data_IF_928771090102
#
_entry.id   IF_928771090102
#
_cell.length_a   1.000
_cell.length_b   1.000
_cell.length_c   1.000
_cell.angle_alpha   90.00
_cell.angle_beta   90.00
_cell.angle_gamma   90.00
#
_symmetry.space_group_name_H-M   'P 1'
#
loop_
_entity.id
_entity.type
_entity.pdbx_description
1 polymer ?
2 polymer ?
3 non-polymer ?
4 non-polymer ?
5 water ?
#
# COMPACT_ATOMS: atom_id res chain seq x y z
N UNK A 8 -17.28 21.94 16.22
CA UNK A 8 -18.05 20.70 16.22
C UNK A 8 -17.39 19.67 15.31
N UNK A 9 -17.47 18.40 15.68
CA UNK A 9 -16.69 17.39 14.98
C UNK A 9 -17.28 16.01 15.24
N UNK A 10 -16.87 15.06 14.40
CA UNK A 10 -17.38 13.69 14.52
C UNK A 10 -16.67 12.91 15.60
N UNK A 11 -15.37 13.16 15.82
CA UNK A 11 -14.63 12.51 16.89
C UNK A 11 -14.93 13.19 18.21
N UNK A 12 -15.24 12.41 19.24
CA UNK A 12 -15.45 13.04 20.53
C UNK A 12 -14.14 13.46 21.18
N UNK A 13 -13.03 12.84 20.79
CA UNK A 13 -11.71 13.31 21.20
C UNK A 13 -10.69 12.85 20.17
N UNK A 14 -9.59 13.60 20.05
CA UNK A 14 -8.59 13.34 19.01
C UNK A 14 -7.57 12.33 19.53
N UNK A 15 -8.04 11.10 19.71
CA UNK A 15 -7.24 10.00 20.23
C UNK A 15 -7.66 8.72 19.52
N UNK A 16 -6.85 7.67 19.68
CA UNK A 16 -7.23 6.37 19.15
C UNK A 16 -8.57 5.93 19.74
N UNK A 17 -8.76 6.19 21.03
CA UNK A 17 -9.99 5.84 21.73
C UNK A 17 -11.19 6.55 21.12
N UNK A 18 -11.01 7.83 20.73
CA UNK A 18 -12.08 8.53 20.04
C UNK A 18 -12.38 7.95 18.67
N UNK A 19 -11.34 7.57 17.93
CA UNK A 19 -11.55 6.93 16.64
C UNK A 19 -12.32 5.62 16.78
N UNK A 20 -11.99 4.82 17.80
CA UNK A 20 -12.69 3.54 17.95
C UNK A 20 -14.17 3.75 18.29
N UNK A 21 -14.45 4.69 19.19
CA UNK A 21 -15.83 5.03 19.50
C UNK A 21 -16.57 5.49 18.26
N UNK A 22 -15.91 6.25 17.40
CA UNK A 22 -16.54 6.71 16.17
C UNK A 22 -16.79 5.54 15.21
N UNK A 23 -15.81 4.66 15.06
CA UNK A 23 -15.96 3.51 14.17
C UNK A 23 -17.12 2.61 14.60
N UNK A 24 -17.36 2.48 15.89
CA UNK A 24 -18.48 1.68 16.36
C UNK A 24 -19.77 2.47 16.52
N UNK A 25 -19.81 3.69 16.03
CA UNK A 25 -21.05 4.44 15.98
C UNK A 25 -21.73 4.22 14.64
N UNK A 26 -23.01 4.60 14.55
CA UNK A 26 -23.73 4.53 13.28
C UNK A 26 -23.22 5.57 12.29
N UNK A 27 -22.43 6.54 12.75
CA UNK A 27 -21.95 7.58 11.85
C UNK A 27 -20.87 7.07 10.92
N UNK A 28 -20.21 5.96 11.27
CA UNK A 28 -19.06 5.47 10.52
C UNK A 28 -19.42 4.15 9.86
N UNK A 29 -19.60 4.19 8.54
CA UNK A 29 -19.95 3.01 7.78
C UNK A 29 -18.91 2.60 6.75
N UNK A 30 -18.12 3.55 6.23
CA UNK A 30 -17.23 3.31 5.09
C UNK A 30 -15.82 3.79 5.44
N UNK A 31 -14.86 2.87 5.41
CA UNK A 31 -13.46 3.17 5.74
C UNK A 31 -12.63 3.04 4.47
N UNK A 32 -11.81 4.05 4.19
CA UNK A 32 -10.76 3.92 3.17
C UNK A 32 -9.40 3.82 3.86
N UNK A 33 -8.62 2.82 3.50
CA UNK A 33 -7.25 2.67 3.98
C UNK A 33 -6.28 3.13 2.90
N UNK A 34 -5.31 3.95 3.30
CA UNK A 34 -4.17 4.33 2.47
C UNK A 34 -2.92 3.75 3.10
N UNK A 35 -2.23 2.87 2.38
CA UNK A 35 -1.13 2.15 2.99
C UNK A 35 0.12 2.25 2.13
N UNK A 36 1.27 2.19 2.79
CA UNK A 36 2.55 2.23 2.13
C UNK A 36 3.55 1.23 2.68
N UNK A 37 4.83 1.47 2.37
CA UNK A 37 5.90 0.53 2.67
C UNK A 37 5.95 0.17 4.14
N UNK A 38 5.52 1.08 5.01
CA UNK A 38 5.59 0.84 6.44
C UNK A 38 4.79 -0.34 6.93
N UNK A 39 3.74 -0.75 6.19
CA UNK A 39 2.94 -1.89 6.65
C UNK A 39 3.53 -3.22 6.22
N UNK A 40 4.62 -3.22 5.43
CA UNK A 40 5.24 -4.45 5.00
C UNK A 40 6.67 -4.62 5.50
N UNK A 41 7.20 -3.66 6.25
CA UNK A 41 8.56 -3.84 6.77
C UNK A 41 8.62 -4.96 7.81
N UNK A 42 7.57 -5.13 8.62
CA UNK A 42 7.62 -6.22 9.59
C UNK A 42 7.39 -7.58 8.95
N UNK A 43 6.97 -7.62 7.70
CA UNK A 43 6.97 -8.83 6.90
C UNK A 43 8.33 -9.12 6.31
N UNK A 44 9.35 -8.39 6.74
CA UNK A 44 10.67 -8.57 6.18
C UNK A 44 10.83 -8.02 4.78
N UNK A 45 9.96 -7.11 4.35
CA UNK A 45 10.11 -6.46 3.06
C UNK A 45 10.47 -5.00 3.30
N UNK A 46 11.75 -4.63 3.35
CA UNK A 46 12.09 -3.22 3.56
C UNK A 46 11.66 -2.38 2.37
N UNK A 47 11.50 -1.08 2.65
CA UNK A 47 11.11 -0.13 1.62
C UNK A 47 12.07 -0.16 0.44
N UNK A 48 11.51 -0.08 -0.78
CA UNK A 48 12.34 -0.06 -1.98
C UNK A 48 12.89 1.31 -2.31
N UNK A 49 12.48 2.36 -1.60
CA UNK A 49 13.18 3.63 -1.70
C UNK A 49 14.21 3.80 -0.60
N UNK A 50 14.34 2.79 0.24
CA UNK A 50 15.26 2.84 1.37
C UNK A 50 16.70 2.67 0.89
N UNK A 51 17.69 3.41 1.51
CA UNK A 51 19.06 3.38 1.06
C UNK A 51 19.86 2.15 1.52
N UNK A 52 19.31 0.96 1.25
CA UNK A 52 20.09 -0.26 1.42
C UNK A 52 20.01 -1.22 0.25
N UNK A 53 19.09 -1.02 -0.69
CA UNK A 53 19.21 -1.66 -1.99
C UNK A 53 20.18 -0.90 -2.87
N UNK A 54 20.43 0.37 -2.59
CA UNK A 54 21.38 1.16 -3.35
C UNK A 54 22.81 0.67 -3.25
N UNK A 55 23.04 -0.63 -3.36
CA UNK A 55 24.40 -1.17 -3.36
C UNK A 55 24.97 -1.18 -4.78
N UNK A 61 28.10 -2.32 -9.80
CA UNK A 61 27.46 -1.13 -10.31
C UNK A 61 27.24 -1.24 -11.83
N UNK A 62 25.98 -1.11 -12.24
CA UNK A 62 25.56 -1.28 -13.63
C UNK A 62 25.75 -0.04 -14.50
N UNK A 63 26.65 0.88 -14.16
CA UNK A 63 26.83 2.13 -14.89
C UNK A 63 25.59 3.01 -14.82
N UNK A 64 24.83 2.94 -13.73
CA UNK A 64 23.63 3.76 -13.64
C UNK A 64 24.00 5.23 -13.56
N UNK A 65 23.21 6.13 -14.17
CA UNK A 65 23.54 7.55 -14.12
C UNK A 65 23.44 8.17 -12.73
N UNK A 66 22.49 7.74 -11.92
CA UNK A 66 22.31 8.26 -10.58
C UNK A 66 21.54 7.18 -9.82
N UNK A 67 21.01 7.42 -8.59
CA UNK A 67 20.32 6.29 -7.92
C UNK A 67 18.91 6.04 -8.43
N UNK A 68 18.11 7.10 -8.61
CA UNK A 68 16.73 6.95 -9.07
C UNK A 68 16.59 6.11 -10.34
N UNK A 69 17.63 6.07 -11.19
CA UNK A 69 17.47 5.49 -12.53
C UNK A 69 16.98 4.05 -12.52
N UNK A 70 17.30 3.28 -11.46
CA UNK A 70 16.91 1.87 -11.43
C UNK A 70 15.39 1.72 -11.35
N UNK A 71 14.67 2.74 -10.87
CA UNK A 71 13.22 2.69 -10.79
C UNK A 71 12.53 3.74 -11.67
N UNK A 72 13.26 4.36 -12.60
CA UNK A 72 12.67 5.31 -13.53
C UNK A 72 12.34 4.62 -14.85
N UNK A 73 11.20 4.98 -15.42
CA UNK A 73 10.72 4.30 -16.62
C UNK A 73 11.62 4.57 -17.81
N UNK A 74 12.16 5.80 -17.91
CA UNK A 74 13.00 6.14 -19.05
C UNK A 74 14.22 5.24 -19.11
N UNK A 75 14.87 5.02 -17.96
CA UNK A 75 16.02 4.13 -17.95
C UNK A 75 15.60 2.68 -18.22
N UNK A 76 14.47 2.24 -17.64
CA UNK A 76 14.09 0.84 -17.76
C UNK A 76 13.85 0.44 -19.21
N UNK A 77 13.23 1.32 -20.00
CA UNK A 77 13.10 1.07 -21.44
C UNK A 77 14.48 1.05 -22.08
N UNK A 78 14.72 0.03 -22.91
CA UNK A 78 16.00 -0.23 -23.59
C UNK A 78 17.16 -0.59 -22.67
N UNK A 79 17.10 -0.27 -21.37
CA UNK A 79 18.00 -0.87 -20.39
C UNK A 79 17.24 -1.50 -19.23
N UNK A 80 16.46 -2.55 -19.48
CA UNK A 80 16.13 -3.47 -18.41
C UNK A 80 17.42 -4.22 -18.12
N UNK A 81 17.35 -5.23 -17.28
CA UNK A 81 18.45 -6.06 -16.78
C UNK A 81 18.95 -5.54 -15.43
N UNK A 82 19.36 -4.27 -15.25
CA UNK A 82 19.62 -3.81 -13.88
C UNK A 82 18.43 -4.00 -12.98
N UNK A 83 17.24 -3.59 -13.44
CA UNK A 83 16.04 -3.80 -12.63
C UNK A 83 15.86 -5.26 -12.29
N UNK A 84 15.98 -6.14 -13.29
CA UNK A 84 15.73 -7.54 -13.05
C UNK A 84 16.81 -8.17 -12.19
N UNK A 85 18.02 -7.63 -12.23
CA UNK A 85 19.05 -8.07 -11.30
C UNK A 85 18.70 -7.64 -9.88
N UNK A 86 18.29 -6.38 -9.71
CA UNK A 86 17.90 -5.92 -8.38
C UNK A 86 16.68 -6.69 -7.87
N UNK A 87 15.77 -7.06 -8.77
CA UNK A 87 14.59 -7.83 -8.39
C UNK A 87 14.98 -9.18 -7.80
N UNK A 88 16.00 -9.83 -8.37
CA UNK A 88 16.48 -11.09 -7.79
C UNK A 88 17.14 -10.85 -6.44
N UNK A 89 17.89 -9.74 -6.32
CA UNK A 89 18.51 -9.38 -5.05
C UNK A 89 17.50 -9.18 -3.94
N UNK A 90 16.40 -8.47 -4.23
CA UNK A 90 15.45 -8.08 -3.21
C UNK A 90 14.23 -8.97 -3.11
N UNK A 91 14.14 -10.01 -3.92
CA UNK A 91 12.94 -10.85 -3.92
C UNK A 91 12.74 -11.43 -2.53
N UNK A 92 11.56 -11.25 -1.92
CA UNK A 92 11.33 -11.76 -0.56
C UNK A 92 11.55 -13.26 -0.46
N UNK A 93 12.03 -13.68 0.71
CA UNK A 93 12.15 -15.11 0.98
C UNK A 93 10.83 -15.79 1.29
N UNK A 94 9.82 -15.01 1.68
CA UNK A 94 8.50 -15.51 2.03
C UNK A 94 7.52 -14.35 1.88
N UNK A 95 6.26 -14.68 1.62
CA UNK A 95 5.20 -13.68 1.46
C UNK A 95 4.19 -13.87 2.58
N UNK A 96 4.46 -13.25 3.72
CA UNK A 96 3.66 -13.42 4.94
C UNK A 96 3.09 -12.06 5.33
N UNK A 97 1.81 -11.80 5.07
CA UNK A 97 1.25 -10.49 5.44
C UNK A 97 1.32 -10.24 6.93
N UNK A 98 1.32 -8.95 7.28
CA UNK A 98 1.50 -8.52 8.65
C UNK A 98 0.15 -8.39 9.36
N UNK A 99 0.22 -8.15 10.68
CA UNK A 99 -0.99 -7.86 11.45
C UNK A 99 -1.81 -6.75 10.81
N UNK A 100 -1.14 -5.74 10.27
CA UNK A 100 -1.83 -4.64 9.60
C UNK A 100 -2.63 -5.12 8.41
N UNK A 101 -2.04 -6.00 7.59
CA UNK A 101 -2.78 -6.52 6.45
C UNK A 101 -4.02 -7.27 6.91
N UNK A 102 -3.88 -8.10 7.94
CA UNK A 102 -5.06 -8.85 8.39
C UNK A 102 -6.06 -7.97 9.10
N UNK A 103 -5.62 -6.84 9.66
CA UNK A 103 -6.56 -5.88 10.21
C UNK A 103 -7.48 -5.36 9.11
N UNK A 104 -6.92 -5.09 7.93
CA UNK A 104 -7.76 -4.65 6.82
C UNK A 104 -8.69 -5.76 6.34
N UNK A 105 -8.23 -7.02 6.39
CA UNK A 105 -9.14 -8.12 6.09
C UNK A 105 -10.30 -8.17 7.09
N UNK A 106 -10.01 -7.89 8.37
CA UNK A 106 -11.07 -7.84 9.36
C UNK A 106 -12.04 -6.70 9.08
N UNK A 107 -11.51 -5.53 8.67
CA UNK A 107 -12.38 -4.44 8.26
C UNK A 107 -13.32 -4.90 7.16
N UNK A 108 -12.79 -5.62 6.18
CA UNK A 108 -13.62 -6.13 5.09
C UNK A 108 -14.67 -7.08 5.62
N UNK A 109 -14.28 -7.97 6.56
CA UNK A 109 -15.21 -8.96 7.15
C UNK A 109 -16.35 -8.29 7.91
N UNK A 110 -16.05 -7.21 8.61
CA UNK A 110 -17.04 -6.51 9.42
C UNK A 110 -17.90 -5.56 8.59
N UNK A 111 -17.71 -5.53 7.28
CA UNK A 111 -18.48 -4.69 6.39
C UNK A 111 -18.12 -3.23 6.42
N UNK A 112 -16.92 -2.88 6.86
CA UNK A 112 -16.51 -1.49 7.00
C UNK A 112 -15.61 -1.02 5.87
N UNK A 113 -15.03 -1.92 5.09
CA UNK A 113 -13.98 -1.53 4.15
C UNK A 113 -14.61 -1.09 2.84
N UNK A 114 -14.48 0.20 2.51
CA UNK A 114 -14.86 0.69 1.19
C UNK A 114 -13.76 0.41 0.18
N UNK A 115 -12.50 0.71 0.53
CA UNK A 115 -11.39 0.48 -0.37
C UNK A 115 -10.05 0.57 0.38
N UNK A 116 -9.07 -0.18 -0.11
CA UNK A 116 -7.68 -0.02 0.31
C UNK A 116 -6.91 0.51 -0.88
N UNK A 117 -6.31 1.69 -0.75
CA UNK A 117 -5.37 2.21 -1.74
C UNK A 117 -3.95 1.91 -1.26
N UNK A 118 -3.18 1.19 -2.06
CA UNK A 118 -1.85 0.80 -1.64
C UNK A 118 -0.80 1.36 -2.57
N UNK A 119 0.33 1.78 -2.01
CA UNK A 119 1.54 2.09 -2.77
C UNK A 119 2.46 0.89 -2.93
N UNK A 120 2.11 -0.26 -2.35
CA UNK A 120 3.00 -1.41 -2.31
C UNK A 120 2.77 -2.32 -3.51
N UNK A 121 3.86 -2.95 -3.95
CA UNK A 121 3.79 -3.84 -5.09
C UNK A 121 3.91 -5.31 -4.68
N UNK A 122 3.93 -5.62 -3.37
CA UNK A 122 4.39 -6.91 -2.87
C UNK A 122 3.30 -7.99 -2.80
N UNK A 123 2.07 -7.68 -3.20
CA UNK A 123 0.90 -8.57 -3.24
C UNK A 123 0.37 -8.98 -1.87
N UNK A 124 0.92 -8.46 -0.77
CA UNK A 124 0.52 -8.98 0.54
C UNK A 124 -0.94 -8.71 0.85
N UNK A 125 -1.50 -7.61 0.32
CA UNK A 125 -2.92 -7.33 0.54
C UNK A 125 -3.80 -8.43 -0.05
N UNK A 126 -3.39 -8.95 -1.21
CA UNK A 126 -4.12 -10.05 -1.85
C UNK A 126 -4.00 -11.34 -1.05
N UNK A 127 -2.79 -11.65 -0.57
CA UNK A 127 -2.60 -12.86 0.22
C UNK A 127 -3.42 -12.79 1.50
N UNK A 128 -3.51 -11.60 2.11
CA UNK A 128 -4.28 -11.43 3.33
C UNK A 128 -5.79 -11.53 3.10
N UNK A 129 -6.23 -11.59 1.84
CA UNK A 129 -7.62 -11.83 1.57
C UNK A 129 -8.41 -10.65 1.03
N UNK A 130 -7.75 -9.54 0.66
CA UNK A 130 -8.43 -8.46 -0.02
C UNK A 130 -8.63 -8.84 -1.49
N UNK A 131 -9.83 -8.62 -2.01
CA UNK A 131 -10.14 -8.95 -3.39
C UNK A 131 -9.77 -7.78 -4.31
N UNK A 132 -9.72 -8.05 -5.61
CA UNK A 132 -9.34 -7.02 -6.57
C UNK A 132 -10.25 -5.80 -6.45
N UNK A 133 -11.58 -6.01 -6.28
CA UNK A 133 -12.45 -4.84 -6.20
C UNK A 133 -12.26 -4.04 -4.92
N UNK A 134 -11.74 -4.65 -3.85
CA UNK A 134 -11.43 -3.91 -2.62
C UNK A 134 -10.17 -3.06 -2.76
N UNK A 135 -9.40 -3.26 -3.81
CA UNK A 135 -8.01 -2.81 -3.87
C UNK A 135 -7.80 -1.84 -5.01
N UNK A 136 -7.06 -0.78 -4.72
CA UNK A 136 -6.52 0.10 -5.77
C UNK A 136 -5.01 0.05 -5.59
N UNK A 137 -4.33 -0.72 -6.43
CA UNK A 137 -2.87 -0.79 -6.40
C UNK A 137 -2.35 0.40 -7.16
N UNK A 138 -2.11 1.50 -6.44
CA UNK A 138 -1.76 2.75 -7.09
C UNK A 138 -0.46 2.67 -7.87
N UNK A 139 0.50 1.88 -7.39
CA UNK A 139 1.76 1.71 -8.11
C UNK A 139 1.83 0.36 -8.79
N UNK A 140 0.70 -0.29 -9.01
CA UNK A 140 0.67 -1.58 -9.69
C UNK A 140 1.14 -2.70 -8.78
N UNK A 141 1.60 -3.78 -9.39
CA UNK A 141 1.84 -4.97 -8.58
C UNK A 141 2.68 -5.98 -9.35
N UNK A 142 3.38 -6.85 -8.61
CA UNK A 142 4.04 -8.02 -9.18
C UNK A 142 3.10 -9.21 -9.32
N UNK A 143 1.86 -9.10 -8.87
CA UNK A 143 0.91 -10.21 -8.93
C UNK A 143 0.77 -10.73 -10.35
N UNK A 144 0.74 -9.82 -11.33
CA UNK A 144 0.65 -10.17 -12.74
C UNK A 144 1.74 -9.42 -13.48
N UNK A 145 2.18 -10.00 -14.61
CA UNK A 145 3.11 -9.34 -15.51
C UNK A 145 2.54 -9.43 -16.91
N UNK A 146 2.96 -8.51 -17.79
CA UNK A 146 2.49 -8.54 -19.16
C UNK A 146 3.63 -8.38 -20.15
N UNK A 147 3.54 -9.14 -21.23
CA UNK A 147 4.28 -8.85 -22.44
C UNK A 147 4.11 -7.39 -22.82
N UNK A 148 5.22 -6.73 -23.17
CA UNK A 148 5.15 -5.29 -23.46
C UNK A 148 4.74 -4.98 -24.89
N UNK A 149 4.60 -5.99 -25.76
CA UNK A 149 4.20 -5.69 -27.13
C UNK A 149 2.70 -5.36 -27.20
N UNK A 150 2.39 -4.22 -27.79
CA UNK A 150 1.03 -3.69 -27.74
C UNK A 150 0.04 -4.66 -28.38
N UNK A 151 0.45 -5.37 -29.42
CA UNK A 151 -0.42 -6.28 -30.14
C UNK A 151 -0.56 -7.63 -29.45
N UNK A 152 0.14 -7.86 -28.33
CA UNK A 152 0.16 -9.15 -27.67
C UNK A 152 -0.36 -9.05 -26.24
N UNK A 153 0.39 -8.44 -25.33
CA UNK A 153 -0.04 -8.21 -23.94
C UNK A 153 -0.43 -9.52 -23.23
N UNK A 154 0.20 -10.64 -23.60
CA UNK A 154 -0.01 -11.88 -22.86
C UNK A 154 0.31 -11.66 -21.39
N UNK A 155 -0.56 -12.20 -20.52
CA UNK A 155 -0.44 -12.04 -19.07
C UNK A 155 0.28 -13.24 -18.47
N UNK A 156 1.14 -12.98 -17.47
CA UNK A 156 1.84 -14.04 -16.79
C UNK A 156 1.69 -13.91 -15.29
N UNK A 157 1.61 -15.02 -14.55
CA UNK A 157 1.53 -14.96 -13.09
C UNK A 157 2.92 -14.83 -12.44
N UNK A 158 2.89 -14.46 -11.15
CA UNK A 158 4.11 -14.23 -10.40
C UNK A 158 5.00 -15.48 -10.37
N UNK A 159 4.39 -16.67 -10.26
CA UNK A 159 5.18 -17.89 -10.26
C UNK A 159 6.05 -17.96 -11.51
N UNK A 160 5.49 -17.62 -12.66
CA UNK A 160 6.25 -17.56 -13.92
C UNK A 160 7.32 -16.48 -13.84
N UNK A 161 6.94 -15.27 -13.41
CA UNK A 161 7.90 -14.17 -13.34
C UNK A 161 9.03 -14.49 -12.37
N UNK A 162 8.70 -15.06 -11.21
CA UNK A 162 9.72 -15.42 -10.23
C UNK A 162 10.76 -16.36 -10.84
N UNK A 163 10.31 -17.34 -11.62
CA UNK A 163 11.24 -18.29 -12.22
C UNK A 163 12.23 -17.59 -13.15
N UNK A 164 11.75 -16.65 -13.98
CA UNK A 164 12.65 -15.95 -14.89
C UNK A 164 13.58 -15.00 -14.15
N UNK A 165 13.11 -14.39 -13.07
CA UNK A 165 13.95 -13.47 -12.32
C UNK A 165 15.15 -14.20 -11.73
N UNK A 166 14.91 -15.39 -11.17
CA UNK A 166 15.97 -16.10 -10.49
C UNK A 166 16.91 -16.83 -11.46
N UNK A 167 16.41 -17.21 -12.64
CA UNK A 167 17.29 -17.75 -13.66
C UNK A 167 18.25 -16.70 -14.21
N UNK A 168 18.08 -15.43 -13.82
CA UNK A 168 18.88 -14.32 -14.33
C UNK A 168 18.77 -14.20 -15.85
N UNK A 169 17.66 -14.67 -16.42
CA UNK A 169 17.34 -14.44 -17.82
C UNK A 169 16.24 -13.39 -17.88
N UNK A 170 16.45 -12.36 -18.70
CA UNK A 170 15.41 -11.36 -18.91
C UNK A 170 14.13 -12.05 -19.35
N UNK A 171 12.99 -11.79 -18.70
CA UNK A 171 11.76 -12.53 -19.04
C UNK A 171 11.25 -12.17 -20.43
N UNK A 172 11.04 -13.20 -21.25
CA UNK A 172 10.62 -13.07 -22.64
C UNK A 172 9.28 -13.75 -22.83
N UNK A 173 8.42 -13.15 -23.64
CA UNK A 173 7.08 -13.67 -23.87
C UNK A 173 7.15 -14.97 -24.68
N UNK A 174 6.37 -15.96 -24.26
CA UNK A 174 6.40 -17.25 -24.96
C UNK A 174 5.69 -17.19 -26.31
N UNK A 175 4.81 -16.22 -26.53
CA UNK A 175 4.09 -16.12 -27.79
C UNK A 175 4.82 -15.29 -28.83
N UNK A 176 5.45 -14.18 -28.42
CA UNK A 176 6.08 -13.28 -29.36
C UNK A 176 7.52 -12.92 -29.02
N UNK A 177 8.04 -13.35 -27.87
CA UNK A 177 9.43 -13.19 -27.44
C UNK A 177 9.79 -11.75 -27.09
N UNK A 178 8.81 -10.86 -26.94
CA UNK A 178 9.07 -9.54 -26.38
C UNK A 178 9.37 -9.63 -24.88
N UNK A 179 9.88 -8.55 -24.33
CA UNK A 179 10.05 -8.42 -22.88
C UNK A 179 8.72 -8.61 -22.17
N UNK A 180 8.75 -9.27 -21.01
CA UNK A 180 7.60 -9.36 -20.12
C UNK A 180 7.90 -8.54 -18.87
N UNK A 181 7.00 -7.64 -18.53
CA UNK A 181 7.25 -6.63 -17.50
C UNK A 181 6.27 -6.80 -16.36
N UNK A 182 6.74 -6.87 -15.11
CA UNK A 182 5.80 -6.88 -13.97
C UNK A 182 4.93 -5.63 -14.00
N UNK A 183 3.68 -5.81 -13.57
CA UNK A 183 2.65 -4.77 -13.70
C UNK A 183 2.83 -3.63 -12.72
N UNK A 184 4.04 -3.18 -12.48
CA UNK A 184 4.27 -2.09 -11.53
C UNK A 184 4.32 -0.78 -12.30
N UNK A 185 4.18 0.32 -11.56
CA UNK A 185 4.30 1.66 -12.10
C UNK A 185 5.69 2.18 -11.76
N UNK A 186 6.51 2.45 -12.78
CA UNK A 186 7.82 3.06 -12.55
C UNK A 186 7.69 4.55 -12.32
N UNK A 187 8.66 5.13 -11.59
CA UNK A 187 8.70 6.57 -11.46
C UNK A 187 8.77 7.19 -12.86
N UNK A 188 8.00 8.26 -13.07
CA UNK A 188 7.86 8.85 -14.38
C UNK A 188 6.71 8.29 -15.19
N UNK A 189 6.05 7.24 -14.73
CA UNK A 189 4.90 6.67 -15.42
C UNK A 189 3.60 7.22 -14.85
N UNK A 190 2.59 7.32 -15.70
CA UNK A 190 1.25 7.66 -15.23
C UNK A 190 0.69 6.52 -14.39
N UNK A 191 -0.04 6.90 -13.34
CA UNK A 191 -0.73 5.91 -12.53
C UNK A 191 -1.88 5.31 -13.33
N UNK A 192 -2.34 4.12 -12.98
CA UNK A 192 -3.43 3.49 -13.76
C UNK A 192 -4.69 4.34 -13.70
N UNK A 193 -5.46 4.30 -14.79
CA UNK A 193 -6.71 5.05 -14.83
C UNK A 193 -7.64 4.65 -13.70
N UNK A 194 -7.57 3.38 -13.26
CA UNK A 194 -8.43 2.93 -12.16
C UNK A 194 -8.19 3.75 -10.89
N UNK A 195 -6.94 4.14 -10.65
CA UNK A 195 -6.63 4.99 -9.50
C UNK A 195 -7.48 6.25 -9.50
N UNK A 196 -7.52 6.97 -10.63
CA UNK A 196 -8.25 8.24 -10.64
C UNK A 196 -9.77 8.04 -10.67
N UNK A 197 -10.26 6.99 -11.34
CA UNK A 197 -11.71 6.80 -11.37
C UNK A 197 -12.24 6.28 -10.04
N UNK A 198 -11.50 5.37 -9.38
CA UNK A 198 -11.90 4.96 -8.03
C UNK A 198 -11.87 6.14 -7.07
N UNK A 199 -10.79 6.93 -7.10
CA UNK A 199 -10.68 8.09 -6.20
C UNK A 199 -11.89 9.02 -6.35
N UNK A 200 -12.31 9.30 -7.59
CA UNK A 200 -13.42 10.22 -7.82
C UNK A 200 -14.70 9.76 -7.12
N UNK A 201 -14.98 8.46 -7.15
CA UNK A 201 -16.20 7.93 -6.56
C UNK A 201 -16.05 7.64 -5.06
N UNK A 202 -14.91 7.08 -4.65
CA UNK A 202 -14.76 6.63 -3.26
C UNK A 202 -14.77 7.79 -2.28
N UNK A 203 -14.11 8.89 -2.61
CA UNK A 203 -14.01 9.96 -1.62
C UNK A 203 -15.30 10.75 -1.50
N UNK A 204 -16.31 10.45 -2.32
CA UNK A 204 -17.65 10.95 -2.04
C UNK A 204 -18.33 10.19 -0.90
N UNK A 205 -17.80 9.04 -0.52
CA UNK A 205 -18.54 8.06 0.28
C UNK A 205 -17.83 7.73 1.59
N UNK A 206 -16.63 8.25 1.81
CA UNK A 206 -15.79 7.78 2.90
C UNK A 206 -16.20 8.43 4.21
N UNK A 207 -16.28 7.63 5.29
CA UNK A 207 -16.51 8.14 6.63
C UNK A 207 -15.26 8.21 7.49
N UNK A 208 -14.20 7.49 7.11
CA UNK A 208 -12.98 7.47 7.90
C UNK A 208 -11.82 7.15 6.98
N UNK A 209 -10.74 7.92 7.08
CA UNK A 209 -9.49 7.62 6.39
C UNK A 209 -8.50 7.04 7.38
N UNK A 210 -8.03 5.82 7.11
CA UNK A 210 -7.01 5.17 7.92
C UNK A 210 -5.72 5.21 7.11
N UNK A 211 -4.73 5.96 7.56
CA UNK A 211 -3.49 6.13 6.83
C UNK A 211 -2.41 5.40 7.59
N UNK A 212 -1.84 4.36 6.97
CA UNK A 212 -0.94 3.46 7.68
C UNK A 212 0.34 3.25 6.91
N UNK A 213 1.45 3.45 7.62
CA UNK A 213 2.76 3.07 7.09
C UNK A 213 3.14 3.81 5.82
N UNK A 214 2.80 5.08 5.71
CA UNK A 214 3.30 5.86 4.59
C UNK A 214 3.76 7.23 5.06
N UNK A 215 4.82 7.72 4.44
CA UNK A 215 5.35 9.05 4.71
C UNK A 215 4.68 10.12 3.87
N UNK A 216 3.77 9.73 2.96
CA UNK A 216 3.04 10.67 2.11
C UNK A 216 3.99 11.61 1.38
N UNK A 217 5.06 11.05 0.82
CA UNK A 217 6.03 11.81 0.05
C UNK A 217 6.05 11.45 -1.42
N UNK A 218 5.30 10.43 -1.82
CA UNK A 218 5.20 10.04 -3.23
C UNK A 218 3.89 10.57 -3.77
N UNK A 219 3.95 11.21 -4.93
CA UNK A 219 2.84 11.81 -5.62
C UNK A 219 2.52 11.05 -6.90
N UNK A 220 1.26 11.07 -7.36
CA UNK A 220 0.15 11.80 -6.73
C UNK A 220 -0.54 11.06 -5.61
N UNK A 221 -0.02 9.90 -5.17
CA UNK A 221 -0.67 9.18 -4.09
C UNK A 221 -0.89 10.06 -2.86
N UNK A 222 0.11 10.86 -2.48
CA UNK A 222 0.03 11.61 -1.22
C UNK A 222 -1.12 12.61 -1.21
N UNK A 223 -1.52 13.12 -2.37
CA UNK A 223 -2.61 14.09 -2.45
C UNK A 223 -3.99 13.46 -2.21
N UNK A 224 -4.07 12.14 -2.02
CA UNK A 224 -5.32 11.50 -1.64
C UNK A 224 -5.89 12.08 -0.35
N UNK A 225 -5.02 12.47 0.60
CA UNK A 225 -5.57 12.91 1.89
C UNK A 225 -6.36 14.21 1.72
N UNK A 226 -6.04 15.02 0.72
CA UNK A 226 -6.78 16.26 0.45
C UNK A 226 -8.11 16.03 -0.25
N UNK A 227 -8.41 14.79 -0.62
CA UNK A 227 -9.66 14.47 -1.29
C UNK A 227 -10.77 14.09 -0.33
N UNK A 228 -10.46 13.95 0.96
CA UNK A 228 -11.49 13.57 1.91
C UNK A 228 -12.43 14.74 2.17
N UNK A 229 -13.71 14.47 2.39
CA UNK A 229 -14.63 15.53 2.85
C UNK A 229 -14.10 16.18 4.11
N UNK A 230 -14.50 17.44 4.35
CA UNK A 230 -13.95 18.20 5.47
C UNK A 230 -14.26 17.57 6.83
N UNK A 231 -15.40 16.90 6.96
CA UNK A 231 -15.73 16.30 8.25
C UNK A 231 -15.03 14.98 8.51
N UNK A 232 -14.48 14.33 7.48
CA UNK A 232 -14.02 12.94 7.61
C UNK A 232 -12.80 12.82 8.51
N UNK A 233 -12.88 12.11 9.64
CA UNK A 233 -11.68 11.95 10.47
C UNK A 233 -10.59 11.18 9.73
N UNK A 234 -9.34 11.50 10.05
CA UNK A 234 -8.18 10.88 9.43
C UNK A 234 -7.22 10.42 10.51
N UNK A 235 -6.97 9.12 10.58
CA UNK A 235 -6.09 8.54 11.57
C UNK A 235 -4.82 8.11 10.85
N UNK A 236 -3.69 8.63 11.30
CA UNK A 236 -2.39 8.18 10.83
C UNK A 236 -1.80 7.20 11.84
N UNK A 237 -1.48 6.00 11.39
CA UNK A 237 -0.69 5.05 12.16
C UNK A 237 0.65 4.91 11.46
N UNK A 238 1.72 5.37 12.11
CA UNK A 238 2.99 5.48 11.42
C UNK A 238 4.09 5.70 12.44
N UNK A 239 5.31 5.32 12.05
CA UNK A 239 6.42 5.51 12.96
C UNK A 239 6.65 6.99 13.25
N UNK A 240 6.44 7.85 12.24
CA UNK A 240 6.64 9.29 12.33
C UNK A 240 5.41 10.04 11.83
N UNK A 241 5.18 11.22 12.40
CA UNK A 241 4.15 12.10 11.87
C UNK A 241 4.43 12.45 10.43
N UNK A 242 3.36 12.52 9.64
CA UNK A 242 3.49 12.78 8.22
C UNK A 242 2.24 13.48 7.73
N UNK A 243 2.35 14.07 6.55
CA UNK A 243 1.20 14.67 5.90
C UNK A 243 0.85 16.06 6.36
N UNK A 244 1.68 16.70 7.17
CA UNK A 244 1.42 18.07 7.56
C UNK A 244 1.82 19.02 6.44
N UNK A 245 1.23 20.21 6.46
CA UNK A 245 1.59 21.25 5.50
C UNK A 245 3.08 21.56 5.61
N UNK A 246 3.69 21.88 4.46
CA UNK A 246 5.10 22.20 4.40
C UNK A 246 5.27 23.68 4.65
N UNK A 247 5.91 24.10 5.75
CA UNK A 247 6.01 25.55 6.05
C UNK A 247 6.82 26.32 5.03
N UNK A 248 7.59 25.63 4.18
CA UNK A 248 8.42 26.32 3.19
C UNK A 248 7.61 26.73 1.98
N UNK A 249 6.58 25.97 1.64
CA UNK A 249 5.65 26.35 0.59
C UNK A 249 4.69 27.44 1.07
N UNK A 258 -3.19 20.14 4.53
CA UNK A 258 -2.65 18.90 5.05
C UNK A 258 -3.26 18.45 6.37
N UNK A 259 -2.61 17.49 7.01
CA UNK A 259 -3.05 17.04 8.32
C UNK A 259 -2.79 18.11 9.36
N UNK A 260 -3.71 18.25 10.31
CA UNK A 260 -3.55 19.16 11.43
C UNK A 260 -3.80 18.35 12.69
N UNK A 261 -2.73 17.84 13.30
CA UNK A 261 -2.88 17.03 14.49
C UNK A 261 -2.84 17.86 15.77
N UNK A 262 -2.09 18.96 15.79
CA UNK A 262 -1.62 19.53 17.05
C UNK A 262 -2.07 20.95 17.35
N UNK A 263 -2.52 21.73 16.38
CA UNK A 263 -2.86 23.12 16.68
C UNK A 263 -4.20 23.23 17.41
N UNK A 264 -4.52 24.45 17.89
CA UNK A 264 -5.82 24.70 18.50
C UNK A 264 -6.96 24.60 17.50
N UNK A 265 -6.66 24.54 16.21
CA UNK A 265 -7.66 24.34 15.19
C UNK A 265 -7.88 22.89 14.82
N UNK A 266 -7.07 21.97 15.35
CA UNK A 266 -7.21 20.56 15.01
C UNK A 266 -8.60 20.08 15.41
N UNK A 267 -9.25 19.33 14.54
CA UNK A 267 -10.59 18.86 14.86
C UNK A 267 -10.89 17.45 14.36
N UNK A 268 -10.01 16.81 13.59
CA UNK A 268 -10.39 15.52 13.01
C UNK A 268 -9.21 14.61 12.71
N UNK A 269 -7.99 15.11 12.83
CA UNK A 269 -6.81 14.31 12.51
C UNK A 269 -6.16 13.80 13.77
N UNK A 270 -5.79 12.52 13.75
CA UNK A 270 -5.21 11.81 14.89
C UNK A 270 -3.96 11.08 14.42
N UNK A 271 -2.86 11.24 15.15
CA UNK A 271 -1.61 10.53 14.86
C UNK A 271 -1.31 9.60 16.01
N UNK A 272 -1.16 8.32 15.70
CA UNK A 272 -0.69 7.29 16.61
C UNK A 272 0.71 6.90 16.13
N UNK A 273 1.71 7.13 16.96
CA UNK A 273 3.10 7.00 16.50
C UNK A 273 3.71 5.70 17.03
N UNK A 274 4.18 4.86 16.12
CA UNK A 274 4.75 3.58 16.49
C UNK A 274 4.73 2.66 15.28
N UNK A 275 5.08 1.40 15.51
CA UNK A 275 5.03 0.44 14.41
C UNK A 275 3.58 0.18 14.02
N UNK A 276 3.34 0.01 12.72
CA UNK A 276 1.96 -0.12 12.27
C UNK A 276 1.28 -1.32 12.89
N UNK A 277 2.01 -2.43 13.05
CA UNK A 277 1.44 -3.63 13.67
C UNK A 277 0.91 -3.33 15.08
N UNK A 278 1.71 -2.62 15.88
CA UNK A 278 1.29 -2.30 17.24
C UNK A 278 0.11 -1.32 17.26
N UNK A 279 0.08 -0.38 16.30
CA UNK A 279 -1.03 0.54 16.26
C UNK A 279 -2.32 -0.15 15.84
N UNK A 280 -2.24 -1.05 14.87
CA UNK A 280 -3.41 -1.83 14.48
C UNK A 280 -3.87 -2.75 15.60
N UNK A 281 -2.93 -3.33 16.34
CA UNK A 281 -3.30 -4.15 17.51
C UNK A 281 -4.02 -3.31 18.55
N UNK A 282 -3.52 -2.10 18.81
CA UNK A 282 -4.15 -1.24 19.81
C UNK A 282 -5.55 -0.83 19.38
N UNK A 283 -5.75 -0.51 18.10
CA UNK A 283 -7.08 -0.14 17.65
C UNK A 283 -8.01 -1.36 17.70
N UNK A 284 -7.53 -2.52 17.22
CA UNK A 284 -8.32 -3.73 17.32
C UNK A 284 -8.73 -4.02 18.77
N UNK A 285 -7.82 -3.81 19.72
CA UNK A 285 -8.19 -4.07 21.11
C UNK A 285 -9.32 -3.16 21.57
N UNK A 286 -9.28 -1.88 21.18
CA UNK A 286 -10.36 -0.96 21.58
C UNK A 286 -11.69 -1.35 20.96
N UNK A 287 -11.67 -1.92 19.76
CA UNK A 287 -12.86 -2.31 19.04
C UNK A 287 -13.44 -3.62 19.56
N UNK A 288 -12.74 -4.32 20.45
CA UNK A 288 -13.17 -5.64 20.84
C UNK A 288 -12.79 -6.72 19.86
N UNK A 289 -11.88 -6.42 18.94
CA UNK A 289 -11.50 -7.36 17.89
C UNK A 289 -10.17 -8.06 18.14
N UNK A 290 -9.56 -7.91 19.33
CA UNK A 290 -8.18 -8.38 19.45
C UNK A 290 -8.11 -9.90 19.35
N UNK A 291 -9.06 -10.61 19.97
CA UNK A 291 -9.04 -12.07 19.86
C UNK A 291 -9.31 -12.53 18.43
N UNK A 292 -10.26 -11.89 17.74
CA UNK A 292 -10.51 -12.22 16.33
C UNK A 292 -9.27 -11.97 15.46
N UNK A 293 -8.59 -10.84 15.66
CA UNK A 293 -7.40 -10.55 14.88
C UNK A 293 -6.27 -11.54 15.20
N UNK A 294 -6.03 -11.80 16.49
CA UNK A 294 -5.00 -12.78 16.85
C UNK A 294 -5.28 -14.14 16.23
N UNK A 295 -6.53 -14.62 16.34
CA UNK A 295 -6.88 -15.92 15.76
C UNK A 295 -6.68 -15.94 14.24
N UNK A 296 -7.05 -14.86 13.56
CA UNK A 296 -6.91 -14.81 12.10
C UNK A 296 -5.43 -14.82 11.71
N UNK A 297 -4.63 -13.97 12.35
CA UNK A 297 -3.21 -13.89 12.01
C UNK A 297 -2.50 -15.21 12.28
N UNK A 298 -2.78 -15.84 13.43
CA UNK A 298 -2.06 -17.07 13.76
C UNK A 298 -2.43 -18.18 12.79
N UNK A 299 -3.70 -18.23 12.38
CA UNK A 299 -4.14 -19.23 11.42
C UNK A 299 -3.50 -19.01 10.05
N UNK A 300 -3.51 -17.76 9.57
CA UNK A 300 -2.98 -17.47 8.25
C UNK A 300 -1.46 -17.61 8.22
N UNK A 301 -0.78 -17.18 9.29
CA UNK A 301 0.67 -17.39 9.39
C UNK A 301 1.01 -18.88 9.47
N UNK A 302 0.22 -19.65 10.22
CA UNK A 302 0.47 -21.09 10.27
C UNK A 302 0.28 -21.71 8.90
N UNK A 303 -0.76 -21.30 8.18
CA UNK A 303 -1.01 -21.81 6.84
C UNK A 303 0.15 -21.51 5.90
N UNK A 304 0.63 -20.27 5.92
CA UNK A 304 1.72 -19.90 5.02
C UNK A 304 3.00 -20.62 5.41
N UNK A 305 3.27 -20.75 6.71
CA UNK A 305 4.45 -21.47 7.18
C UNK A 305 4.44 -22.91 6.73
N UNK A 306 3.25 -23.51 6.57
CA UNK A 306 3.09 -24.91 6.23
C UNK A 306 2.99 -25.15 4.73
N UNK A 307 3.25 -24.15 3.91
CA UNK A 307 3.19 -24.33 2.46
C UNK A 307 4.26 -25.33 1.99
N UNK B 1 -0.89 13.12 -13.91
CA UNK B 1 0.28 13.27 -13.04
C UNK B 1 1.13 11.99 -12.96
N UNK B 2 2.38 12.10 -13.39
CA UNK B 2 3.30 10.98 -13.34
C UNK B 2 3.70 10.69 -11.90
N UNK B 3 4.05 9.44 -11.64
CA UNK B 3 4.57 9.05 -10.34
C UNK B 3 5.89 9.76 -10.07
N UNK B 4 5.97 10.47 -8.95
CA UNK B 4 7.07 11.37 -8.75
C UNK B 4 7.52 11.34 -7.30
N UNK B 5 8.76 11.74 -7.12
CA UNK B 5 9.38 11.90 -5.82
C UNK B 5 9.09 13.27 -5.21
X LIG C 1 3.95 -11.33 -26.32
X LIG D 1 6.73 2.51 -7.28
X LIG D 1 6.86 3.02 -5.78
X LIG D 1 7.17 1.09 -7.56
X LIG D 1 8.59 0.81 -7.07
X LIG D 1 8.97 -0.59 -7.56
X LIG D 1 10.29 -1.12 -7.00
X LIG D 1 10.32 -2.62 -7.24
X LIG D 1 11.64 -3.19 -6.75
X LIG D 1 11.76 -4.67 -7.05
X LIG D 1 10.95 -5.50 -6.05
X LIG D 1 11.30 -6.97 -6.15
X LIG D 1 10.36 -7.74 -5.21
X LIG D 1 9.07 -8.16 -5.90
X LIG D 1 8.09 -8.84 -4.94
#
# INVERSE_FOLDING_TARGET
>A
SSLGSQKERLLDELTLEGVARYMQSERCRRVICLVGAGISTSAGIPDFRSPSTGLYDNLEKYHLPYPEAIFEISYFKKHPEPFFALAKELYPGQFKPTICHYFMRLLKDKGLLLRCYTQNIDTLERIAGLEQEDLVEAHGTFYTSHCVSASCRHEYPLSWMKEKIFSEVTPKCENCQSLVKPDIVFFGESLPARFFSCMQSDFLKVDLLLVMGTSLQVQPFASLISKAPLSTPRLLINKEKAGQSDPFLGMIMGLGGGMDFDSKKAYRDVAWLGECDQGCLALAELLGWKKELEDLVRREHASIDAQ
>B
PRKQL
>C hetero
1 ZN ZN
>D hetero
1 MYR C1 O1 C2 C3 C4 C5 C6 C7 C8 C9 C10 C11 C12 C13
#
